data_IF_206838870662
#
_entry.id   IF_206838870662
#
_cell.length_a   1.000
_cell.length_b   1.000
_cell.length_c   1.000
_cell.angle_alpha   90.00
_cell.angle_beta   90.00
_cell.angle_gamma   90.00
#
_symmetry.space_group_name_H-M   'P 1'
#
loop_
_entity.id
_entity.type
_entity.pdbx_description
1 polymer ?
#
# COMPACT_ATOMS: atom_id res chain seq x y z
N UNK A 1 -2.03 -22.65 6.65
CA UNK A 1 -2.04 -21.81 5.98
C UNK A 1 -1.27 -20.27 6.82
N UNK A 2 -0.28 -19.68 6.48
CA UNK A 2 0.39 -18.92 6.73
C UNK A 2 -0.75 -17.59 7.46
N UNK A 3 -0.14 -17.11 8.85
CA UNK A 3 -0.69 -15.97 9.49
C UNK A 3 -0.79 -14.68 8.47
N UNK A 4 -1.85 -14.10 8.94
CA UNK A 4 -1.88 -12.66 7.86
C UNK A 4 -0.57 -11.49 8.42
N UNK A 5 -0.01 -12.05 9.65
CA UNK A 5 0.91 -10.69 10.11
C UNK A 5 2.03 -11.35 9.62
N UNK A 6 2.45 -12.85 8.98
CA UNK A 6 3.50 -13.65 8.48
C UNK A 6 3.66 -13.18 6.57
N UNK A 7 2.17 -12.90 6.34
CA UNK A 7 2.54 -12.77 4.76
C UNK A 7 2.48 -11.18 4.79
N UNK A 8 1.81 -10.21 5.60
CA UNK A 8 2.28 -8.74 5.53
C UNK A 8 3.37 -8.33 6.12
N UNK A 9 4.32 -8.96 6.60
CA UNK A 9 5.51 -9.00 6.79
C UNK A 9 6.84 -9.16 6.08
N UNK A 10 6.07 -10.62 5.52
CA UNK A 10 6.81 -10.91 3.85
C UNK A 10 6.79 -10.21 2.66
N UNK A 11 5.42 -9.38 2.57
CA UNK A 11 5.52 -8.53 1.39
C UNK A 11 6.02 -7.08 1.59
N UNK A 12 6.37 -6.78 3.08
CA UNK A 12 6.87 -5.21 3.31
C UNK A 12 8.52 -6.04 3.61
N UNK A 13 9.57 -7.30 3.75
CA UNK A 13 10.72 -7.57 3.17
C UNK A 13 11.24 -7.66 1.94
N UNK A 14 9.88 -8.02 0.98
CA UNK A 14 10.05 -8.12 -0.36
C UNK A 14 10.35 -6.84 -0.68
N UNK A 15 9.32 -5.41 -0.46
CA UNK A 15 9.36 -4.46 -1.03
C UNK A 15 10.42 -3.66 -0.69
N UNK A 16 10.86 -4.00 1.00
CA UNK A 16 12.43 -3.12 1.10
C UNK A 16 13.54 -3.67 0.51
N UNK A 17 13.68 -4.89 -0.01
CA UNK A 17 14.38 -5.54 -1.09
C UNK A 17 14.48 -5.04 -2.53
N UNK A 18 13.25 -4.20 -3.02
CA UNK A 18 13.01 -3.75 -3.95
C UNK A 18 13.65 -2.38 -4.03
N UNK A 19 14.00 -1.74 -3.14
CA UNK A 19 14.58 -0.22 -2.68
C UNK A 19 15.75 -0.38 -2.64
N UNK A 20 16.97 0.11 -3.62
CA UNK A 20 18.06 -0.10 -4.39
C UNK A 20 18.54 1.69 -5.02
N UNK A 21 19.84 1.62 -4.86
CA UNK A 21 20.05 2.93 -5.20
C UNK A 21 20.02 3.20 -6.62
N UNK A 22 20.25 2.08 -7.43
CA UNK A 22 19.77 2.20 -9.38
C UNK A 22 18.77 2.46 -9.79
N UNK A 23 17.26 2.11 -8.59
CA UNK A 23 16.33 2.45 -9.07
C UNK A 23 15.71 4.45 -9.48
N UNK A 24 15.04 4.91 -10.35
CA UNK A 24 14.40 6.22 -9.73
C UNK A 24 14.25 6.57 -9.42
N UNK A 25 14.64 7.54 -8.90
CA UNK A 25 13.74 8.26 -7.32
C UNK A 25 12.25 7.90 -6.66
N UNK A 26 11.19 7.96 -8.17
CA UNK A 26 10.08 8.02 -7.99
C UNK A 26 9.43 6.45 -7.64
N UNK A 27 10.47 5.63 -8.05
CA UNK A 27 10.35 4.32 -8.20
C UNK A 27 10.52 3.78 -6.48
N UNK A 28 11.69 4.00 -6.04
CA UNK A 28 11.94 3.92 -4.68
C UNK A 28 10.74 4.45 -3.72
N UNK A 29 10.51 5.86 -3.81
CA UNK A 29 8.80 6.70 -3.56
C UNK A 29 8.15 5.70 -3.38
N UNK A 30 7.55 5.14 -4.14
CA UNK A 30 6.34 4.24 -4.27
C UNK A 30 5.99 2.99 -3.60
N UNK A 31 7.65 2.29 -3.39
CA UNK A 31 7.90 1.13 -2.68
C UNK A 31 7.68 1.74 -1.20
N UNK A 32 7.97 3.11 -0.59
CA UNK A 32 8.19 3.46 0.77
C UNK A 32 6.52 3.19 0.80
N UNK A 33 6.42 4.29 -0.04
CA UNK A 33 4.73 4.44 0.31
C UNK A 33 3.69 3.29 0.53
N UNK A 34 4.06 2.10 -0.22
CA UNK A 34 3.55 0.92 -0.08
C UNK A 34 4.04 0.13 0.81
N UNK A 35 4.97 0.33 1.89
CA UNK A 35 5.62 -0.03 3.20
C UNK A 35 5.13 0.42 4.08
N UNK A 36 4.98 1.69 4.09
CA UNK A 36 4.48 2.86 5.43
C UNK A 36 3.20 2.64 5.15
N UNK A 37 1.88 2.67 4.13
CA UNK A 37 0.82 2.06 3.95
C UNK A 37 0.37 0.57 4.31
N UNK A 38 0.82 -0.34 4.12
CA UNK A 38 0.42 -1.82 4.65
C UNK A 38 0.93 -1.75 5.99
N UNK A 39 1.81 -0.91 6.67
CA UNK A 39 2.31 -1.16 8.07
C UNK A 39 1.52 -0.39 8.47
N UNK A 40 0.85 0.80 8.40
CA UNK A 40 -0.09 1.77 9.21
C UNK A 40 -1.47 1.39 9.02
N UNK A 41 -2.05 1.04 7.78
CA UNK A 41 -3.02 0.30 7.63
C UNK A 41 -4.41 -0.56 8.91
N UNK A 42 -5.31 -0.25 9.29
CA UNK A 42 -5.94 -1.25 9.99
C UNK A 42 -6.99 -2.15 8.80
N UNK A 43 -6.33 -3.28 9.29
CA UNK A 43 -6.95 -4.49 8.82
C UNK A 43 -8.26 -4.57 8.32
N UNK A 44 -8.67 -4.61 10.11
CA UNK A 44 -10.29 -4.68 9.90
C UNK A 44 -11.00 -3.59 9.24
N UNK A 45 -10.61 -2.13 8.98
CA UNK A 45 -11.11 -1.00 8.38
C UNK A 45 -10.55 -0.70 7.21
N UNK A 46 -9.52 -1.75 6.23
CA UNK A 46 -9.07 -1.73 5.01
C UNK A 46 -9.76 -1.28 4.34
N UNK A 47 -11.48 -1.91 3.97
CA UNK A 47 -12.18 -1.29 2.98
C UNK A 47 -12.48 -0.22 3.01
N UNK A 48 -13.02 0.83 4.76
CA UNK A 48 -13.25 1.78 4.22
C UNK A 48 -12.26 2.77 4.39
N UNK A 49 -11.19 2.35 4.39
CA UNK A 49 -9.60 2.84 3.88
C UNK A 49 -9.64 3.22 2.45
N UNK A 50 -9.80 1.95 1.84
CA UNK A 50 -9.44 2.05 0.26
C UNK A 50 -11.10 3.03 0.08
N UNK A 51 -12.44 3.31 0.70
CA UNK A 51 -13.00 4.18 -0.28
C UNK A 51 -12.82 5.38 -0.34
N UNK A 52 -11.75 6.49 1.41
CA UNK A 52 -11.49 7.47 1.89
C UNK A 52 -10.92 7.81 0.54
N UNK A 53 -9.56 6.94 0.60
CA UNK A 53 -8.40 6.81 -0.81
C UNK A 53 -9.49 7.35 -2.39
N UNK A 54 -9.98 6.51 -2.41
CA UNK A 54 -10.84 7.03 -3.83
C UNK A 54 -11.45 7.86 -3.81
N UNK A 55 -12.17 8.51 -2.69
CA UNK A 55 -12.78 9.70 -2.47
C UNK A 55 -11.82 11.07 -2.90
N UNK A 56 -10.43 11.19 -2.11
CA UNK A 56 -9.65 11.86 -2.25
C UNK A 56 -8.99 12.04 -3.34
N UNK A 57 -8.69 11.15 -4.34
CA UNK A 57 -8.47 11.02 -6.07
C UNK A 57 -9.79 11.60 -6.61
N UNK A 58 -10.57 11.33 -6.29
CA UNK A 58 -11.99 12.56 -7.05
C UNK A 58 -11.76 14.06 -7.05
N UNK A 59 -11.33 14.56 -6.40
CA UNK A 59 -10.99 15.39 -6.17
C UNK A 59 -9.27 16.20 -6.19
N UNK A 60 -8.58 15.20 -6.13
CA UNK A 60 -7.15 15.65 -6.03
C UNK A 60 -7.33 16.17 -7.27
N UNK A 61 -5.92 17.42 -7.53
CA UNK A 61 -5.72 18.14 -8.83
C UNK A 61 -4.11 18.61 -9.01
N UNK A 62 -3.24 17.89 -8.15
CA UNK A 62 -2.30 17.87 -8.24
C UNK A 62 -1.10 16.71 -8.76
N UNK A 63 -0.62 16.24 -9.19
CA UNK A 63 0.32 14.89 -10.06
C UNK A 63 0.58 14.60 -8.80
N UNK A 64 1.66 14.47 -8.22
CA UNK A 64 2.17 14.35 -7.23
C UNK A 64 1.23 13.96 -6.10
N UNK A 65 0.06 14.28 -5.59
CA UNK A 65 -0.85 13.47 -4.99
C UNK A 65 -2.09 12.52 -5.48
N UNK A 66 -1.93 12.69 -6.35
CA UNK A 66 -2.61 11.74 -7.51
C UNK A 66 -1.85 10.48 -7.79
N UNK A 67 -0.36 10.62 -7.89
CA UNK A 67 0.56 9.38 -8.16
C UNK A 67 0.29 9.08 -6.04
N UNK A 68 0.71 9.57 -5.47
CA UNK A 68 0.59 9.03 -3.82
C UNK A 68 -0.51 8.39 -3.50
N UNK A 69 -1.78 8.86 -4.43
CA UNK A 69 -3.18 8.30 -3.88
C UNK A 69 -3.26 6.92 -4.48
N UNK A 70 -2.92 6.61 -5.78
CA UNK A 70 -2.52 5.34 -6.36
C UNK A 70 -2.06 4.22 -5.91
N UNK A 71 -0.57 4.82 -5.62
CA UNK A 71 0.21 3.79 -4.54
C UNK A 71 -0.47 3.38 -3.02
N UNK A 72 -0.71 4.46 -2.53
CA UNK A 72 -1.75 4.09 -1.39
C UNK A 72 -2.71 3.12 -1.67
N UNK A 73 -3.84 3.23 -2.73
CA UNK A 73 -4.81 2.86 -3.04
C UNK A 73 -4.19 0.89 -3.09
N UNK A 74 -3.05 0.99 -4.27
CA UNK A 74 -2.81 -0.56 -4.66
C UNK A 74 -2.13 -1.34 -3.65
N UNK A 75 -1.34 -0.61 -2.52
CA UNK A 75 -1.36 -1.18 -0.95
C UNK A 75 -2.33 -1.77 -0.36
N UNK A 76 -3.34 -0.84 -0.18
CA UNK A 76 -4.48 -1.01 0.24
C UNK A 76 -5.61 -1.91 -0.31
N UNK A 77 -5.42 -2.23 -1.75
CA UNK A 77 -6.27 -3.20 -2.38
C UNK A 77 -5.66 -4.46 -2.44
N UNK A 78 -4.29 -4.56 -1.97
CA UNK A 78 -3.78 -5.69 -1.96
C UNK A 78 -3.75 -6.33 -0.89
N UNK A 79 -3.88 -5.48 0.71
CA UNK A 79 -3.96 -5.78 2.16
C UNK A 79 -5.36 -6.44 2.07
N UNK A 80 -6.43 -5.90 1.58
CA UNK A 80 -7.93 -6.16 1.51
C UNK A 80 -8.20 -7.45 0.94
N UNK A 81 -7.34 -8.03 0.15
CA UNK A 81 -7.26 -9.19 -0.63
C UNK A 81 -6.58 -10.59 0.47
N UNK A 82 -5.51 -10.04 0.83
CA UNK A 82 -5.06 -10.78 2.21
C UNK A 82 -6.07 -10.82 3.25
N UNK A 83 -6.38 -10.05 3.59
CA UNK A 83 -7.55 -9.44 4.39
C UNK A 83 -8.39 -11.28 4.56
N UNK A 84 -9.28 -10.71 3.54
CA UNK A 84 -9.96 -11.67 3.00
C UNK A 84 -9.83 -13.19 2.49
N UNK A 85 -8.94 -13.38 2.54
CA UNK A 85 -8.09 -14.81 2.24
C UNK A 85 -7.55 -15.17 3.81
N UNK A 86 -7.56 -14.83 4.64
CA UNK A 86 -7.05 -15.17 5.96
C UNK A 86 -8.00 -15.06 7.64
N UNK A 87 -9.46 -14.60 6.79
CA UNK A 87 -10.51 -14.73 7.43
C UNK A 87 -11.31 -16.07 7.24
#
# INVERSE_FOLDING_TARGET
MKGLDQVINERVSFLREQIKPQNKPLVNRAFEIQIETIRSANTEGVAIQILRKQKQLEIAKDMDTIEQLYTELEALEWLQRQVVKHI
#
